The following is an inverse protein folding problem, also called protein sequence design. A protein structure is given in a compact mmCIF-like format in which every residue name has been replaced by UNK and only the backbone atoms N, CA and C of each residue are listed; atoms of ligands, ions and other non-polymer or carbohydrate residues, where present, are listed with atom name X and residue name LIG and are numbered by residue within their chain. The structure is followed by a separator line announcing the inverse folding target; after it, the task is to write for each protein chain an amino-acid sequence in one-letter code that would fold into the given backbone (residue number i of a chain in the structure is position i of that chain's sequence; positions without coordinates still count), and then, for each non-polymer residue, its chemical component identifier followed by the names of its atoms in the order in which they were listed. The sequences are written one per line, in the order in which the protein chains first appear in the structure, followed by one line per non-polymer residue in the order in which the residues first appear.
data_IF_805157797734
#
_entry.id   IF_805157797734
#
_cell.length_a   1.000
_cell.length_b   1.000
_cell.length_c   1.000
_cell.angle_alpha   90.00
_cell.angle_beta   90.00
_cell.angle_gamma   90.00
#
_symmetry.space_group_name_H-M   'P 1'
#
loop_
_entity.id
_entity.type
_entity.pdbx_description
1 polymer ?
#
# COMPACT_ATOMS: atom_id res chain seq x y z
N UNK A 1 5.38 -24.49 7.46
CA UNK A 1 6.34 -25.15 7.24
C UNK A 1 6.20 -24.79 5.42
N UNK A 2 7.41 -24.18 4.61
CA UNK A 2 7.60 -23.81 3.39
C UNK A 2 8.16 -24.82 2.67
N UNK A 3 7.47 -25.16 1.21
CA UNK A 3 8.33 -26.74 0.33
C UNK A 3 8.15 -26.03 -0.48
N UNK A 4 9.23 -26.20 -1.60
CA UNK A 4 9.24 -26.12 -3.28
C UNK A 4 9.33 -27.26 -3.53
N UNK A 5 8.86 -27.37 -4.86
CA UNK A 5 9.12 -27.67 -5.91
C UNK A 5 10.36 -27.43 -7.10
N UNK A 6 11.01 -28.15 -7.09
CA UNK A 6 12.51 -28.11 -8.50
C UNK A 6 11.99 -26.65 -9.15
N UNK A 7 10.94 -27.30 -9.77
CA UNK A 7 9.88 -26.11 -10.82
C UNK A 7 9.91 -24.67 -10.25
N UNK A 8 9.43 -24.70 -9.30
CA UNK A 8 8.82 -23.87 -8.61
C UNK A 8 10.12 -22.67 -8.15
N UNK A 9 11.28 -23.57 -7.59
CA UNK A 9 12.33 -23.01 -7.37
C UNK A 9 13.08 -22.17 -8.65
N UNK A 10 13.29 -22.98 -9.61
CA UNK A 10 13.79 -22.32 -10.73
C UNK A 10 12.61 -21.40 -11.00
N UNK A 11 11.53 -21.52 -11.38
CA UNK A 11 10.56 -20.06 -11.70
C UNK A 11 10.65 -19.08 -10.85
N UNK A 12 10.86 -19.41 -9.62
CA UNK A 12 11.43 -17.89 -9.12
C UNK A 12 12.47 -17.39 -9.20
N UNK A 13 13.54 -18.19 -9.72
CA UNK A 13 15.04 -17.84 -9.56
C UNK A 13 15.18 -17.01 -10.93
N UNK A 14 14.84 -17.21 -12.01
CA UNK A 14 14.26 -16.43 -13.00
C UNK A 14 13.33 -15.24 -13.23
N UNK A 15 12.35 -15.43 -12.10
CA UNK A 15 11.88 -14.34 -12.30
C UNK A 15 12.15 -13.09 -11.13
N UNK A 16 13.20 -13.61 -10.27
CA UNK A 16 13.04 -12.79 -9.53
C UNK A 16 14.88 -12.41 -9.10
N UNK A 17 15.61 -13.17 -9.69
CA UNK A 17 17.06 -13.51 -9.72
C UNK A 17 17.98 -12.05 -10.20
N UNK A 18 17.67 -11.40 -11.71
CA UNK A 18 18.09 -10.04 -11.90
C UNK A 18 17.46 -9.35 -11.10
N UNK A 19 16.36 -8.66 -10.28
CA UNK A 19 15.97 -8.48 -9.17
C UNK A 19 16.78 -7.92 -7.98
N UNK A 20 16.88 -9.28 -7.51
CA UNK A 20 18.12 -9.56 -6.26
C UNK A 20 19.20 -9.21 -6.59
N UNK A 21 20.14 -9.75 -7.62
CA UNK A 21 21.15 -9.27 -7.74
C UNK A 21 21.40 -7.20 -8.12
N UNK A 22 20.56 -6.53 -8.48
CA UNK A 22 19.83 -5.32 -8.84
C UNK A 22 20.13 -4.85 -7.48
N UNK A 23 18.87 -5.08 -6.65
CA UNK A 23 18.90 -4.76 -5.37
C UNK A 23 20.48 -5.00 -4.56
N UNK A 24 21.19 -5.84 -4.51
CA UNK A 24 22.58 -6.06 -4.04
C UNK A 24 23.43 -5.18 -4.35
N UNK A 25 23.12 -4.29 -5.46
CA UNK A 25 24.33 -3.79 -6.23
C UNK A 25 23.84 -2.10 -5.55
N UNK A 26 23.16 -1.99 -5.76
CA UNK A 26 21.82 -0.78 -5.51
C UNK A 26 22.74 -0.56 -3.78
N UNK A 27 22.44 -1.57 -3.35
CA UNK A 27 22.66 -1.55 -1.63
C UNK A 27 24.16 -1.53 -1.18
N UNK A 28 24.79 -2.37 -1.74
CA UNK A 28 26.10 -2.45 -1.64
C UNK A 28 26.98 -0.70 -2.13
N UNK A 29 26.39 -0.53 -3.45
CA UNK A 29 26.97 0.83 -4.28
C UNK A 29 26.48 1.90 -2.24
N UNK A 30 25.44 2.34 -2.38
CA UNK A 30 25.17 3.44 -2.01
C UNK A 30 24.47 2.94 -0.73
N UNK A 31 23.69 2.15 0.27
CA UNK A 31 23.43 1.82 1.17
C UNK A 31 24.31 1.46 2.90
N UNK A 32 25.08 0.40 1.86
CA UNK A 32 25.82 0.24 2.96
C UNK A 32 26.50 0.48 3.72
N UNK A 33 27.31 1.20 3.67
CA UNK A 33 28.71 2.65 3.45
C UNK A 33 28.09 3.94 4.00
N UNK A 34 27.08 4.30 4.12
CA UNK A 34 26.52 5.77 3.91
C UNK A 34 26.64 5.71 5.46
N UNK A 35 26.87 7.38 5.84
CA UNK A 35 26.70 7.84 7.28
C UNK A 35 25.26 7.58 7.96
N UNK A 36 24.45 7.72 6.69
CA UNK A 36 22.89 7.86 7.78
C UNK A 36 22.32 6.64 7.45
N UNK A 37 21.38 6.74 8.70
CA UNK A 37 20.24 5.52 8.98
C UNK A 37 19.40 5.92 7.60
N UNK A 38 19.20 4.97 6.91
CA UNK A 38 17.87 5.17 5.50
C UNK A 38 17.39 3.52 5.82
N UNK A 39 15.75 3.73 6.01
CA UNK A 39 14.92 2.65 5.94
C UNK A 39 15.20 2.58 4.48
N UNK A 40 15.36 1.01 4.40
CA UNK A 40 15.44 0.60 2.78
C UNK A 40 14.60 -0.60 2.64
N UNK A 41 13.18 0.09 2.13
CA UNK A 41 11.67 -1.04 1.88
C UNK A 41 12.03 -1.40 0.09
N UNK A 42 11.73 -3.08 0.07
CA UNK A 42 11.42 -3.43 -1.21
C UNK A 42 10.15 -3.20 -1.68
N UNK A 43 9.74 -2.80 -2.89
CA UNK A 43 8.43 -3.13 -3.30
C UNK A 43 8.88 -3.78 -4.55
N UNK A 44 8.58 -5.40 -4.47
CA UNK A 44 8.46 -6.58 -5.82
C UNK A 44 7.12 -6.59 -6.29
N UNK A 45 6.10 -5.30 -6.29
CA UNK A 45 4.98 -5.98 -6.65
C UNK A 45 5.22 -5.93 -8.55
N UNK A 46 4.79 -6.50 -9.05
CA UNK A 46 4.31 -6.62 -10.49
C UNK A 46 3.19 -5.88 -10.82
N UNK A 47 2.79 -5.61 -12.02
CA UNK A 47 1.24 -5.60 -12.71
C UNK A 47 0.72 -6.75 -12.71
N UNK A 48 -0.43 -7.19 -11.77
CA UNK A 48 -1.23 -8.66 -11.90
C UNK A 48 -1.27 -9.58 -11.52
N UNK A 49 0.17 -9.54 -10.58
CA UNK A 49 1.00 -10.54 -9.80
C UNK A 49 0.81 -10.09 -8.24
N UNK A 50 0.66 -11.02 -6.87
CA UNK A 50 1.00 -10.87 -5.68
C UNK A 50 2.29 -11.92 -5.38
N UNK A 51 2.66 -11.48 -4.77
CA UNK A 51 3.87 -12.07 -4.03
C UNK A 51 3.61 -12.96 -3.12
N UNK A 52 4.18 -14.22 -3.78
CA UNK A 52 3.67 -15.52 -3.23
C UNK A 52 4.52 -15.98 -1.74
N UNK A 53 4.10 -16.93 -0.56
CA UNK A 53 4.70 -16.99 0.62
C UNK A 53 6.09 -17.78 -0.04
N UNK A 54 6.24 -18.37 -1.00
CA UNK A 54 7.34 -19.02 -1.46
C UNK A 54 8.41 -18.18 -1.87
N UNK A 55 8.04 -17.24 -2.84
CA UNK A 55 8.34 -16.18 -3.43
C UNK A 55 9.17 -15.33 -2.41
N UNK A 56 8.23 -14.45 -1.38
CA UNK A 56 8.76 -13.78 -0.41
C UNK A 56 9.99 -14.37 0.29
N UNK A 57 9.55 -16.16 0.63
CA UNK A 57 10.51 -16.38 1.63
C UNK A 57 12.03 -16.52 0.76
N UNK A 58 12.18 -16.82 -0.39
CA UNK A 58 13.39 -17.09 -1.23
C UNK A 58 14.02 -15.49 -1.43
N UNK A 59 13.03 -14.49 -1.50
CA UNK A 59 13.97 -13.45 -1.69
C UNK A 59 14.75 -13.09 -0.36
N UNK A 60 13.51 -13.16 0.93
CA UNK A 60 14.46 -12.69 2.00
C UNK A 60 15.62 -13.47 2.71
N UNK A 61 15.41 -14.67 2.19
CA UNK A 61 16.39 -15.37 2.24
C UNK A 61 17.77 -15.36 1.92
N UNK A 62 17.47 -14.95 0.33
CA UNK A 62 18.92 -14.22 -0.28
C UNK A 62 18.97 -13.00 -0.04
N UNK A 63 18.34 -12.05 0.35
CA UNK A 63 18.98 -10.93 0.75
C UNK A 63 19.26 -10.96 2.12
N UNK A 64 18.51 -12.08 3.28
CA UNK A 64 19.45 -12.35 4.34
C UNK A 64 20.76 -13.12 3.89
N UNK A 65 21.26 -13.99 2.91
CA UNK A 65 22.51 -14.28 2.73
C UNK A 65 23.17 -13.39 1.89
N UNK A 66 23.20 -12.29 1.32
CA UNK A 66 24.23 -11.32 1.12
C UNK A 66 24.07 -9.71 1.90
N UNK A 67 24.10 -9.94 3.38
CA UNK A 67 24.34 -9.36 4.40
C UNK A 67 23.06 -8.00 3.94
N UNK A 68 22.11 -7.78 3.12
CA UNK A 68 21.43 -6.96 2.73
C UNK A 68 20.13 -6.79 4.31
N UNK A 69 20.21 -5.35 4.37
CA UNK A 69 19.66 -5.17 5.62
C UNK A 69 18.25 -4.45 5.26
N UNK A 70 17.10 -4.99 5.39
CA UNK A 70 15.95 -4.46 5.15
C UNK A 70 15.24 -3.67 6.05
N UNK A 71 14.48 -2.66 5.95
CA UNK A 71 13.63 -2.41 6.95
C UNK A 71 11.67 -2.72 6.62
N UNK A 72 11.46 -3.44 5.32
CA UNK A 72 9.94 -3.80 5.33
C UNK A 72 10.73 -4.31 3.76
N UNK A 73 9.65 -5.47 3.40
CA UNK A 73 8.87 -5.32 1.97
C UNK A 73 7.59 -5.52 2.09
N UNK A 74 7.17 -4.59 0.84
CA UNK A 74 6.18 -4.48 0.25
C UNK A 74 4.97 -4.89 0.29
N UNK A 75 3.99 -5.15 0.38
CA UNK A 75 3.07 -5.76 -0.79
C UNK A 75 1.81 -4.90 -1.12
N UNK A 76 0.82 -5.48 -2.00
CA UNK A 76 -0.18 -4.69 -2.45
C UNK A 76 -0.78 -5.49 -2.43
N UNK A 77 -2.23 -5.48 -1.43
CA UNK A 77 -3.51 -5.98 -1.44
C UNK A 77 -4.46 -5.79 -2.78
N UNK A 78 -4.21 -4.46 -3.42
CA UNK A 78 -5.20 -4.20 -4.56
C UNK A 78 -5.21 -5.23 -5.72
N UNK A 79 -3.66 -6.42 -6.10
CA UNK A 79 -3.82 -7.01 -6.98
C UNK A 79 -4.22 -7.48 -7.16
N UNK A 80 -4.41 -8.59 -5.63
CA UNK A 80 -5.25 -9.73 -5.21
C UNK A 80 -5.44 -10.06 -3.65
N UNK A 81 -6.65 -9.00 -3.55
CA UNK A 81 -6.90 -9.18 -1.98
C UNK A 81 -7.15 -10.49 -1.20
N UNK A 82 -7.78 -11.74 -2.04
CA UNK A 82 -7.77 -13.08 -1.45
C UNK A 82 -6.55 -13.84 -1.26
N UNK A 83 -5.53 -13.66 -2.17
CA UNK A 83 -4.12 -14.53 -1.94
C UNK A 83 -3.61 -13.75 -0.59
N UNK A 84 -3.77 -12.34 -0.71
CA UNK A 84 -2.60 -11.61 0.45
C UNK A 84 -3.43 -12.18 1.71
N UNK A 85 -4.64 -11.86 2.02
CA UNK A 85 -5.63 -12.08 3.22
C UNK A 85 -5.27 -13.90 3.35
N UNK A 86 -5.16 -14.73 2.24
CA UNK A 86 -5.18 -15.97 2.97
C UNK A 86 -4.01 -16.43 3.08
N UNK A 87 -3.14 -15.72 2.96
CA UNK A 87 -1.54 -15.66 3.20
C UNK A 87 -0.67 -14.91 4.10
N UNK A 88 -1.56 -14.27 5.12
CA UNK A 88 -1.58 -13.06 5.34
C UNK A 88 -0.48 -13.36 6.62
N UNK A 89 -0.50 -14.82 7.54
CA UNK A 89 0.05 -15.77 8.22
C UNK A 89 1.43 -15.99 8.34
N UNK A 90 1.46 -16.19 7.15
CA UNK A 90 2.65 -16.72 6.45
C UNK A 90 3.72 -15.60 6.00
N UNK A 91 3.38 -14.55 5.24
CA UNK A 91 4.23 -13.44 5.08
C UNK A 91 4.28 -12.95 6.29
N UNK A 92 3.64 -12.50 7.53
CA UNK A 92 3.84 -12.39 8.58
C UNK A 92 5.12 -13.37 9.69
N UNK A 93 5.00 -14.51 9.42
CA UNK A 93 5.99 -15.52 9.97
C UNK A 93 7.23 -15.38 9.11
N UNK A 94 7.13 -15.17 7.85
CA UNK A 94 8.77 -14.91 7.21
C UNK A 94 9.20 -13.86 7.53
N UNK A 95 8.23 -12.51 7.66
CA UNK A 95 8.87 -10.99 7.64
C UNK A 95 9.63 -11.26 8.93
N UNK A 96 9.25 -12.15 10.06
CA UNK A 96 9.41 -11.92 11.78
C UNK A 96 10.87 -13.23 11.66
N UNK A 97 11.11 -13.98 10.75
CA UNK A 97 12.25 -14.75 10.59
C UNK A 97 13.33 -14.34 10.06
N UNK A 98 13.20 -13.66 9.03
CA UNK A 98 14.08 -12.36 8.30
C UNK A 98 14.35 -11.04 9.30
N UNK A 99 13.70 -11.02 10.40
CA UNK A 99 13.06 -9.44 10.95
C UNK A 99 13.37 -8.10 10.55
N UNK A 100 12.76 -7.84 9.64
CA UNK A 100 11.75 -7.04 8.96
C UNK A 100 10.37 -6.71 8.92
N UNK A 101 10.24 -5.71 8.93
CA UNK A 101 8.48 -5.41 8.58
C UNK A 101 8.00 -5.70 7.30
N UNK A 102 6.53 -5.86 7.60
CA UNK A 102 5.67 -5.90 6.32
C UNK A 102 5.33 -4.52 6.23
N UNK A 103 4.95 -3.99 4.64
CA UNK A 103 4.72 -3.12 4.49
C UNK A 103 3.26 -2.89 3.50
N UNK A 104 1.50 -2.44 3.97
CA UNK A 104 1.09 -2.94 3.11
C UNK A 104 0.66 -1.48 2.32
N UNK A 105 0.60 -1.50 0.82
CA UNK A 105 -0.31 -0.43 0.25
C UNK A 105 -1.60 -0.68 0.27
N UNK A 106 -2.38 0.13 0.04
CA UNK A 106 -3.82 0.58 -0.08
C UNK A 106 -4.51 -0.91 0.58
N UNK A 107 -4.16 -0.92 2.29
CA UNK A 107 -4.93 -1.84 2.89
C UNK A 107 -6.06 -1.15 3.67
N UNK A 108 -6.00 0.01 3.77
CA UNK A 108 -7.54 0.80 3.99
C UNK A 108 -8.90 -0.18 2.74
N UNK A 109 -8.18 -0.31 1.82
CA UNK A 109 -9.24 -0.75 0.70
C UNK A 109 -9.07 -1.91 0.88
N UNK A 110 -8.39 -2.73 0.40
CA UNK A 110 -7.68 -4.28 0.47
C UNK A 110 -7.86 -5.44 1.13
N UNK A 111 -7.27 -4.46 2.56
CA UNK A 111 -7.47 -5.88 3.86
C UNK A 111 -8.43 -5.79 4.28
N UNK A 112 -9.03 -7.04 4.35
CA UNK A 112 -9.94 -7.60 5.23
C UNK A 112 -9.85 -7.48 6.96
N UNK A 113 -8.64 -7.38 7.38
CA UNK A 113 -8.26 -7.67 8.80
C UNK A 113 -7.07 -7.08 8.70
N UNK A 114 -7.03 -5.81 8.93
CA UNK A 114 -5.48 -4.68 9.28
C UNK A 114 -4.79 -5.52 10.97
N UNK A 115 -6.08 -5.08 11.93
CA UNK A 115 -5.48 -5.88 12.89
C UNK A 115 -4.59 -7.28 13.57
N UNK A 116 -5.28 -8.20 12.12
CA UNK A 116 -4.57 -9.81 12.43
C UNK A 116 -3.24 -9.58 11.99
N UNK A 117 -2.81 -8.81 10.99
CA UNK A 117 -1.19 -8.40 10.77
C UNK A 117 -0.63 -7.56 11.87
N UNK A 118 -0.92 -6.77 12.01
CA UNK A 118 -0.80 -6.04 13.54
C UNK A 118 -0.13 -6.57 14.62
N UNK A 119 -1.00 -8.27 14.64
CA UNK A 119 -0.87 -9.42 15.63
C UNK A 119 -0.02 -10.28 15.41
N UNK A 120 0.06 -10.63 14.19
CA UNK A 120 0.85 -11.76 14.23
C UNK A 120 2.46 -11.16 14.09
N UNK A 121 2.80 -9.47 13.54
CA UNK A 121 3.85 -9.26 13.58
C UNK A 121 4.61 -8.35 14.61
N UNK A 122 3.32 -8.47 15.84
CA UNK A 122 3.46 -7.53 16.94
C UNK A 122 3.88 -6.30 17.36
N UNK A 123 3.37 -5.81 16.28
CA UNK A 123 3.03 -4.56 16.19
C UNK A 123 4.32 -3.80 14.59
N UNK A 124 5.02 -4.40 14.66
CA UNK A 124 6.48 -4.08 13.59
C UNK A 124 5.64 -4.76 11.53
N UNK A 125 4.30 -3.85 11.91
CA UNK A 125 3.91 -3.62 10.29
C UNK A 125 3.48 -2.19 10.10
N UNK A 126 3.58 -1.67 8.69
CA UNK A 126 3.45 -0.68 8.14
C UNK A 126 2.31 -0.36 6.89
N UNK A 127 0.95 0.21 7.38
CA UNK A 127 0.15 0.61 6.78
C UNK A 127 0.32 1.69 5.78
N UNK A 128 0.52 1.58 4.54
CA UNK A 128 0.16 2.78 3.35
C UNK A 128 -1.36 3.23 3.44
N UNK A 129 -1.69 4.15 3.92
CA UNK A 129 -2.74 4.54 3.81
C UNK A 129 -3.27 5.61 2.85
N UNK A 130 -2.71 5.17 2.02
CA UNK A 130 -2.79 6.46 1.25
C UNK A 130 -3.99 6.68 0.31
N UNK A 131 -5.14 5.97 1.02
CA UNK A 131 -6.58 6.41 0.31
C UNK A 131 -7.35 7.12 1.42
N UNK A 132 -7.36 6.79 2.82
CA UNK A 132 -7.84 7.68 3.93
C UNK A 132 -7.84 9.03 3.83
N UNK A 133 -6.86 9.57 3.28
CA UNK A 133 -6.78 11.04 2.55
C UNK A 133 -7.59 11.49 1.64
N UNK A 134 -7.67 10.90 0.45
CA UNK A 134 -8.77 10.86 -0.31
C UNK A 134 -9.90 10.64 0.17
N UNK A 135 -11.06 9.67 1.07
CA UNK A 135 -11.37 9.16 1.37
C UNK A 135 -11.79 10.46 2.45
N UNK A 136 -11.23 10.91 3.28
CA UNK A 136 -11.37 12.28 4.31
C UNK A 136 -11.89 13.39 3.43
N UNK A 137 -10.74 13.49 2.39
CA UNK A 137 -11.41 14.31 1.58
C UNK A 137 -12.81 14.52 0.22
N UNK A 138 -13.36 13.41 0.67
CA UNK A 138 -14.61 13.25 -0.30
C UNK A 138 -15.37 13.01 0.64
N UNK A 139 -15.32 12.48 1.61
CA UNK A 139 -16.53 12.74 2.55
C UNK A 139 -16.59 14.17 2.92
N UNK A 140 -15.40 15.01 3.64
CA UNK A 140 -15.70 16.71 3.58
C UNK A 140 -16.54 17.06 2.82
N UNK A 141 -16.35 16.63 1.52
CA UNK A 141 -16.86 17.44 0.53
C UNK A 141 -18.06 17.10 0.38
N UNK A 142 -18.19 16.03 0.41
CA UNK A 142 -19.80 15.16 0.51
C UNK A 142 -20.45 16.11 1.85
N UNK A 143 -19.98 16.14 2.34
CA UNK A 143 -20.38 16.79 3.85
C UNK A 143 -20.91 18.58 3.79
N UNK A 144 -19.60 19.22 3.31
CA UNK A 144 -19.76 20.62 3.41
C UNK A 144 -20.29 21.16 2.07
N UNK A 145 -20.09 21.03 0.99
CA UNK A 145 -20.13 21.17 -0.55
C UNK A 145 -21.09 20.31 -1.20
N UNK A 146 -21.93 20.21 -1.49
CA UNK A 146 -22.82 19.41 -2.36
C UNK A 146 -22.61 19.57 -3.52
N UNK A 147 -22.03 20.99 -4.09
CA UNK A 147 -21.71 21.31 -5.63
C UNK A 147 -20.63 21.01 -6.01
N UNK A 148 -19.33 20.82 -4.97
CA UNK A 148 -18.36 20.05 -5.10
C UNK A 148 -18.38 18.61 -5.55
N UNK A 149 -19.15 18.06 -4.96
CA UNK A 149 -19.50 16.59 -4.56
C UNK A 149 -19.88 16.01 -5.76
N UNK A 150 -20.77 16.49 -6.06
CA UNK A 150 -21.08 16.60 -7.62
C UNK A 150 -20.29 16.10 -8.79
N UNK A 151 -19.63 17.39 -8.58
CA UNK A 151 -18.81 17.62 -9.56
C UNK A 151 -17.59 16.67 -9.94
N UNK A 152 -17.26 16.50 -8.23
CA UNK A 152 -16.37 15.30 -8.26
C UNK A 152 -17.15 13.92 -8.45
N UNK A 153 -18.00 13.53 -8.28
CA UNK A 153 -19.03 12.51 -8.33
C UNK A 153 -18.94 11.92 -9.98
N UNK A 154 -19.20 12.86 -10.69
CA UNK A 154 -19.39 13.32 -12.01
C UNK A 154 -18.14 13.05 -13.11
N UNK A 155 -16.78 13.54 -12.55
CA UNK A 155 -15.36 13.39 -12.93
C UNK A 155 -15.15 12.10 -12.80
N UNK A 156 -15.61 11.22 -11.84
CA UNK A 156 -14.92 9.72 -11.55
C UNK A 156 -15.91 8.69 -12.39
N UNK A 157 -17.06 9.46 -12.78
CA UNK A 157 -17.81 8.65 -13.48
C UNK A 157 -18.95 7.80 -12.38
N UNK A 158 -18.90 8.25 -11.30
CA UNK A 158 -20.04 7.99 -10.38
C UNK A 158 -20.93 8.81 -10.19
N UNK A 159 -22.53 8.36 -9.15
CA UNK A 159 -23.79 9.18 -9.27
C UNK A 159 -23.04 10.06 -8.10
N UNK A 160 -24.03 11.08 -7.85
CA UNK A 160 -23.81 11.94 -6.84
C UNK A 160 -24.39 11.13 -5.12
N UNK A 161 -25.20 9.95 -5.28
CA UNK A 161 -25.44 9.80 -4.23
C UNK A 161 -24.23 8.44 -3.58
N UNK A 162 -23.29 8.61 -4.36
CA UNK A 162 -21.88 7.07 -4.07
C UNK A 162 -21.38 7.74 -2.70
N UNK A 163 -21.25 6.39 -1.70
CA UNK A 163 -20.31 6.63 -0.48
C UNK A 163 -19.29 6.60 -0.82
N UNK A 164 -19.09 7.74 0.21
CA UNK A 164 -17.14 7.58 0.09
C UNK A 164 -16.53 6.57 0.24
N UNK A 165 -16.88 5.57 0.67
CA UNK A 165 -16.16 4.25 0.65
C UNK A 165 -16.11 3.33 -0.56
N UNK A 166 -16.89 4.07 -1.65
CA UNK A 166 -17.45 3.58 -3.26
C UNK A 166 -16.43 3.70 -3.51
N UNK A 167 -15.49 2.11 -4.10
CA UNK A 167 -14.35 1.66 -4.55
C UNK A 167 -13.91 2.45 -5.92
N UNK A 168 -14.91 3.04 -6.79
CA UNK A 168 -15.32 3.71 -8.02
C UNK A 168 -14.42 4.60 -7.70
N UNK A 169 -15.57 5.57 -6.80
CA UNK A 169 -15.21 6.73 -6.52
C UNK A 169 -13.86 7.18 -5.46
N UNK A 170 -13.20 6.38 -4.97
CA UNK A 170 -12.02 6.12 -4.60
C UNK A 170 -11.04 6.17 -5.07
N UNK A 171 -11.15 5.02 -6.06
CA UNK A 171 -10.37 5.31 -7.07
C UNK A 171 -10.20 6.17 -8.30
N UNK A 172 -11.31 6.47 -8.75
CA UNK A 172 -11.11 7.71 -9.44
C UNK A 172 -10.96 8.78 -9.09
N UNK A 173 -10.30 9.23 -7.97
CA UNK A 173 -10.53 10.31 -7.43
C UNK A 173 -9.01 10.76 -8.09
N UNK A 174 -7.73 9.94 -8.17
CA UNK A 174 -6.59 10.65 -8.65
C UNK A 174 -6.86 10.94 -10.30
N UNK A 175 -7.75 9.89 -11.06
CA UNK A 175 -8.21 11.03 -12.41
C UNK A 175 -8.70 12.00 -12.02
N UNK A 176 -9.56 12.26 -11.76
CA UNK A 176 -10.59 13.16 -11.08
C UNK A 176 -9.38 14.59 -10.88
N UNK A 177 -8.52 14.37 -10.52
CA UNK A 177 -7.69 15.91 -9.77
C UNK A 177 -6.35 15.90 -10.98
N UNK A 178 -6.55 15.04 -12.25
CA UNK A 178 -5.27 15.45 -13.39
C UNK A 178 -5.52 16.31 -13.47
N UNK A 179 -4.64 17.79 -13.82
CA UNK A 179 -4.53 18.94 -13.98
C UNK A 179 -4.69 18.78 -15.94
N UNK A 180 -4.56 17.53 -16.16
CA UNK A 180 -4.57 17.18 -17.65
C UNK A 180 -6.09 16.48 -18.42
N UNK A 181 -6.67 16.21 -17.37
CA UNK A 181 -7.88 15.43 -17.75
C UNK A 181 -8.98 16.85 -18.16
N UNK A 182 -9.43 16.06 -18.73
CA UNK A 182 -10.95 16.94 -19.14
C UNK A 182 -11.64 17.00 -17.82
N UNK A 183 -12.63 17.91 -17.79
CA UNK A 183 -13.76 18.20 -16.38
C UNK A 183 -12.55 18.08 -14.72
N UNK A 184 -11.13 18.41 -14.65
CA UNK A 184 -10.81 17.93 -13.65
C UNK A 184 -11.00 18.71 -12.92
N UNK A 185 -11.26 18.61 -11.68
CA UNK A 185 -12.17 19.35 -10.26
C UNK A 185 -10.90 19.76 -9.05
N UNK A 186 -9.52 19.53 -9.72
CA UNK A 186 -8.32 19.59 -8.66
C UNK A 186 -7.90 21.53 -8.06
N UNK A 187 -8.24 22.32 -8.52
CA UNK A 187 -8.02 23.55 -8.30
C UNK A 187 -9.12 24.00 -7.66
N UNK A 188 -10.70 23.55 -7.69
CA UNK A 188 -11.38 23.51 -6.47
C UNK A 188 -11.73 22.60 -5.18
N UNK A 189 -11.09 21.65 -5.94
CA UNK A 189 -10.54 20.64 -4.35
C UNK A 189 -9.92 21.54 -3.77
N UNK A 190 -8.18 21.79 -4.04
CA UNK A 190 -7.47 22.02 -3.42
C UNK A 190 -7.68 23.86 -2.43
N UNK A 191 -9.04 24.54 -3.26
CA UNK A 191 -9.10 25.53 -2.60
C UNK A 191 -10.40 25.29 -1.70
N UNK A 192 -10.95 24.34 -1.14
CA UNK A 192 -11.86 23.77 -0.78
C UNK A 192 -10.96 23.29 0.19
N UNK A 193 -9.96 22.43 0.48
CA UNK A 193 -9.40 21.74 1.51
C UNK A 193 -8.20 22.79 2.43
N UNK A 194 -7.65 23.84 1.25
CA UNK A 194 -7.04 24.94 2.13
C UNK A 194 -8.04 25.78 3.20
N UNK A 195 -9.46 25.87 2.20
CA UNK A 195 -10.48 26.78 3.32
C UNK A 195 -11.07 25.81 4.35
N UNK A 196 -10.83 24.85 4.60
CA UNK A 196 -11.44 23.56 5.64
C UNK A 196 -10.06 22.60 6.02
N UNK A 197 -9.14 23.24 6.50
CA UNK A 197 -7.90 22.59 6.69
C UNK A 197 -8.17 21.57 8.10
N UNK A 198 -8.58 22.83 8.77
CA UNK A 198 -9.19 21.68 10.61
C UNK A 198 -9.95 21.04 10.64
N UNK A 199 -10.83 20.79 9.79
CA UNK A 199 -12.29 20.17 9.04
C UNK A 199 -11.53 18.72 8.74
N UNK A 200 -10.44 18.84 7.99
CA UNK A 200 -10.07 17.76 7.03
C UNK A 200 -8.59 17.15 7.71
N UNK A 201 -8.11 17.73 8.30
CA UNK A 201 -7.30 17.39 9.75
C UNK A 201 -7.74 16.58 10.76
N UNK A 202 -9.03 16.67 11.02
CA UNK A 202 -9.83 15.79 11.99
C UNK A 202 -10.62 14.88 11.40
N UNK A 203 -11.08 14.95 10.23
CA UNK A 203 -11.40 13.86 9.67
C UNK A 203 -10.78 12.68 9.55
N UNK A 204 -9.24 13.20 8.78
CA UNK A 204 -8.17 12.44 9.16
C UNK A 204 -7.77 11.29 10.05
N UNK A 205 -8.09 12.12 11.31
CA UNK A 205 -7.20 11.38 12.52
C UNK A 205 -8.49 10.64 13.26
N UNK A 206 -9.64 10.64 12.59
CA UNK A 206 -10.84 10.10 12.91
C UNK A 206 -10.82 8.63 11.88
N UNK A 207 -10.64 9.15 10.74
CA UNK A 207 -10.36 7.36 10.14
C UNK A 207 -9.45 6.88 9.73
N UNK A 208 -8.40 7.25 10.27
CA UNK A 208 -7.17 6.39 10.80
C UNK A 208 -7.48 6.28 12.13
N UNK A 209 -7.75 6.67 13.23
CA UNK A 209 -8.25 5.46 14.26
C UNK A 209 -9.35 4.49 14.27
N UNK A 210 -10.39 5.03 13.35
CA UNK A 210 -11.16 3.82 12.78
C UNK A 210 -10.50 2.63 12.35
N UNK A 211 -9.90 2.53 11.01
CA UNK A 211 -9.02 1.40 10.59
C UNK A 211 -8.07 1.02 11.43
N UNK A 212 -7.69 1.55 12.57
CA UNK A 212 -6.51 0.66 13.81
C UNK A 212 -7.64 0.01 14.61
N UNK A 213 -8.57 0.46 14.56
CA UNK A 213 -9.66 -0.48 15.60
C UNK A 213 -10.17 -1.87 14.80
N UNK A 214 -10.37 -1.93 13.63
CA UNK A 214 -10.91 -2.94 13.01
C UNK A 214 -9.09 -3.87 12.37
#
# INVERSE_FOLDING_TARGET
KITFTENQLHRIVLEYGEAIMHIQFIYNSYLKNTPWDIDFELDLSKPGKVLTPQEHYLIGNELQRNGIKLRSICLDPLKDAEAVNDNLQLHCEIADTFGYRLSFKNADIAMEDTAAAMKYLKGKVHFKMNNILWMSAIELAKALDADLFGKLCAACGCEPTADAADRALVLGYRKALNPKEEGNVAADMKAFLEAHHAEYAAAIKENVAAKLKT
#
